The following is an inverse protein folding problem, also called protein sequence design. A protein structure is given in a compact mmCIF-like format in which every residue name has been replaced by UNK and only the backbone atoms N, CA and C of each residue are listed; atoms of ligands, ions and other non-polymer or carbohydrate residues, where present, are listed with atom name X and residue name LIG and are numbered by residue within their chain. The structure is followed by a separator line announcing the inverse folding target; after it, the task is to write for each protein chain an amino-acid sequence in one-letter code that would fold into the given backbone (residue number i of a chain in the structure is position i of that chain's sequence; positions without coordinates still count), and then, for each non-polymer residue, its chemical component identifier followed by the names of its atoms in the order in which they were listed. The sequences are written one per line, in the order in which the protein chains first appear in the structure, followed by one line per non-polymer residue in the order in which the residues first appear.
data_IF_483927762097
#
_entry.id   IF_483927762097
#
_cell.length_a   1.000
_cell.length_b   1.000
_cell.length_c   1.000
_cell.angle_alpha   90.00
_cell.angle_beta   90.00
_cell.angle_gamma   90.00
#
_symmetry.space_group_name_H-M   'P 1'
#
loop_
_entity.id
_entity.type
_entity.pdbx_description
1 polymer ?
#
# COMPACT_ATOMS: atom_id res chain seq x y z
N UNK A 1 -6.73 6.88 -28.76
CA UNK A 1 -6.91 5.26 -27.51
C UNK A 1 -8.29 4.98 -27.96
N UNK A 2 -8.50 4.33 -29.23
CA UNK A 2 -9.82 3.50 -29.55
C UNK A 2 -9.36 1.75 -29.32
N UNK A 3 -9.72 1.03 -28.61
CA UNK A 3 -10.22 -0.34 -27.73
C UNK A 3 -9.06 -0.97 -27.33
N UNK A 4 -9.10 -0.88 -26.37
CA UNK A 4 -8.46 -2.43 -25.61
C UNK A 4 -9.17 -2.81 -24.11
N UNK A 5 -10.28 -2.52 -23.91
CA UNK A 5 -10.96 -2.59 -22.73
C UNK A 5 -12.56 -2.49 -22.82
N UNK A 6 -12.58 -4.01 -22.22
CA UNK A 6 -14.52 -4.76 -22.76
C UNK A 6 -15.23 -3.59 -21.94
N UNK A 7 -16.72 -3.55 -21.88
CA UNK A 7 -17.54 -2.80 -21.07
C UNK A 7 -17.28 -3.71 -19.58
N UNK A 8 -17.46 -3.16 -18.33
CA UNK A 8 -17.31 -3.69 -17.56
C UNK A 8 -16.68 -2.37 -16.11
N UNK A 9 -17.01 -2.97 -15.18
CA UNK A 9 -15.91 -2.50 -13.80
C UNK A 9 -14.41 -3.10 -14.03
N UNK A 10 -13.91 -2.02 -14.37
CA UNK A 10 -12.24 -2.13 -14.03
C UNK A 10 -11.30 -1.77 -12.70
N UNK A 11 -10.65 -2.89 -11.78
CA UNK A 11 -10.08 -1.96 -11.24
C UNK A 11 -8.82 -1.63 -11.93
N UNK A 12 -8.57 -0.14 -10.86
CA UNK A 12 -7.13 0.23 -10.78
C UNK A 12 -6.30 -0.05 -10.55
N UNK A 13 -4.86 -0.81 -11.19
CA UNK A 13 -3.84 -1.37 -10.58
C UNK A 13 -3.31 -0.56 -8.53
N UNK A 14 -2.71 -1.69 -7.97
CA UNK A 14 -3.11 -1.67 -6.65
C UNK A 14 -2.31 -0.23 -6.70
N UNK A 15 -0.85 -1.09 -7.06
CA UNK A 15 0.27 0.30 -6.44
C UNK A 15 -0.51 1.87 -7.09
N UNK A 16 -1.18 2.41 -7.80
CA UNK A 16 -2.18 3.84 -7.92
C UNK A 16 -2.99 4.05 -7.27
N UNK A 17 -3.99 2.61 -6.24
CA UNK A 17 -4.68 3.39 -5.59
C UNK A 17 -4.11 3.70 -3.89
N UNK A 18 -3.01 2.70 -4.09
CA UNK A 18 -1.83 3.01 -2.62
C UNK A 18 -1.41 4.72 -2.71
N UNK A 19 -1.13 4.76 -3.58
CA UNK A 19 -0.35 5.91 -3.79
C UNK A 19 -1.24 7.20 -4.02
N UNK A 20 -2.53 7.25 -4.65
CA UNK A 20 -3.90 7.92 -4.10
C UNK A 20 -3.87 7.93 -2.41
N UNK A 21 -4.16 6.76 -2.00
CA UNK A 21 -4.26 6.97 -0.55
C UNK A 21 -3.50 7.75 0.32
N UNK A 22 -1.82 7.73 -0.27
CA UNK A 22 -0.81 7.57 0.54
C UNK A 22 -0.94 9.37 0.23
N UNK A 23 -1.11 10.01 -0.97
CA UNK A 23 -0.97 11.90 -1.41
C UNK A 23 -2.51 12.40 0.08
N UNK A 24 -4.02 11.40 0.32
CA UNK A 24 -4.42 11.76 0.65
C UNK A 24 -4.26 11.68 2.01
N UNK A 25 -3.30 11.31 2.79
CA UNK A 25 -3.20 11.36 4.14
C UNK A 25 -1.98 12.45 4.13
N UNK A 26 -1.52 12.63 3.23
CA UNK A 26 -0.19 13.49 3.35
C UNK A 26 -1.20 15.00 3.11
N UNK A 27 -2.17 15.36 2.40
CA UNK A 27 -2.83 16.06 2.20
C UNK A 27 -3.54 16.83 3.67
N UNK A 28 -3.38 15.78 4.23
CA UNK A 28 -4.90 16.20 5.63
C UNK A 28 -3.62 16.16 6.74
N UNK A 29 -2.17 16.05 6.43
CA UNK A 29 -1.00 16.43 7.48
C UNK A 29 -0.83 14.46 8.35
N UNK A 30 -1.22 13.67 8.01
CA UNK A 30 -1.39 12.42 8.65
C UNK A 30 0.12 11.82 7.64
N UNK A 31 0.87 11.32 8.72
CA UNK A 31 1.91 10.69 8.30
C UNK A 31 2.10 9.42 8.54
N UNK A 32 2.61 8.33 7.70
CA UNK A 32 2.66 6.86 7.92
C UNK A 32 4.15 6.71 8.31
N UNK A 33 4.25 6.47 9.51
CA UNK A 33 5.54 5.98 10.03
C UNK A 33 6.24 4.98 9.44
N UNK A 34 7.84 4.66 9.66
CA UNK A 34 8.79 3.30 9.44
C UNK A 34 9.31 2.45 10.59
N UNK A 35 8.78 1.09 10.15
CA UNK A 35 9.55 0.45 11.19
C UNK A 35 11.11 0.68 11.22
N UNK A 36 11.66 0.68 12.32
CA UNK A 36 12.59 0.56 13.04
C UNK A 36 13.14 -0.78 12.73
N UNK A 37 14.39 -0.85 12.78
CA UNK A 37 15.57 -2.12 12.27
C UNK A 37 15.25 -3.07 13.52
N UNK A 38 15.08 -2.86 14.68
CA UNK A 38 14.82 -3.78 15.89
C UNK A 38 13.11 -4.13 15.26
N UNK A 39 12.01 -3.12 14.95
CA UNK A 39 10.73 -3.91 15.45
C UNK A 39 10.91 -4.62 13.86
N UNK A 40 11.41 -4.27 12.34
CA UNK A 40 11.59 -5.66 11.47
C UNK A 40 12.62 -7.03 12.01
N UNK A 41 13.40 -6.58 13.03
CA UNK A 41 13.82 -7.80 13.53
C UNK A 41 13.27 -8.95 14.34
N UNK A 42 12.20 -7.85 15.34
CA UNK A 42 11.48 -8.43 16.21
C UNK A 42 10.70 -9.00 15.47
N UNK A 43 9.72 -8.57 14.35
CA UNK A 43 8.58 -9.41 13.40
C UNK A 43 9.27 -10.60 12.49
N UNK A 44 10.82 -10.90 12.47
CA UNK A 44 11.11 -11.67 11.09
C UNK A 44 11.53 -12.71 12.30
N UNK A 45 11.83 -12.42 13.69
CA UNK A 45 12.75 -13.46 14.25
C UNK A 45 11.51 -14.06 15.26
N UNK A 46 10.30 -13.78 15.02
CA UNK A 46 8.87 -14.96 14.99
C UNK A 46 9.40 -15.91 13.91
N UNK A 47 9.94 -16.74 13.96
CA UNK A 47 9.57 -17.74 13.45
C UNK A 47 9.37 -18.94 14.46
N UNK A 48 7.60 -19.33 14.30
CA UNK A 48 6.72 -20.35 14.66
C UNK A 48 6.54 -19.96 16.63
N UNK A 49 5.02 -20.00 16.43
CA UNK A 49 4.43 -19.76 18.28
C UNK A 49 2.95 -19.81 18.16
N UNK A 50 2.50 -20.38 16.79
CA UNK A 50 0.87 -21.00 17.40
C UNK A 50 0.58 -21.56 16.01
#
# INVERSE_FOLDING_TARGET
NKGSIEPGLHSIPEAVDKEIARLKLQAMGINIDTLTPEQIEYMNSWTSGT
#
